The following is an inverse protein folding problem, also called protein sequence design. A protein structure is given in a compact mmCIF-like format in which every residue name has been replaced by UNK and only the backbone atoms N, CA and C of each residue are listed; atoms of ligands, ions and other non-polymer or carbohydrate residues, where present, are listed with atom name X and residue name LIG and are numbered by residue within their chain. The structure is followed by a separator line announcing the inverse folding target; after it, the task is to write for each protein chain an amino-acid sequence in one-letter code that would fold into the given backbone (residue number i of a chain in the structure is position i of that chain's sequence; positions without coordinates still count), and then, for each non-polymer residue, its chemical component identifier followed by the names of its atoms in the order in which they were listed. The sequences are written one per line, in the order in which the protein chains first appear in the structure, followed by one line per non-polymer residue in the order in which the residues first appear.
data_IF_947527121117
#
_entry.id   IF_947527121117
#
_cell.length_a   1.000
_cell.length_b   1.000
_cell.length_c   1.000
_cell.angle_alpha   90.00
_cell.angle_beta   90.00
_cell.angle_gamma   90.00
#
_symmetry.space_group_name_H-M   'P 1'
#
loop_
_entity.id
_entity.type
_entity.pdbx_description
1 polymer ?
#
# COMPACT_ATOMS: atom_id res chain seq x y z
N UNK A 1 -44.94 45.19 -32.18
CA UNK A 1 -45.72 44.36 -31.04
C UNK A 1 -44.53 43.89 -30.16
N UNK A 2 -44.21 44.67 -29.16
CA UNK A 2 -43.25 43.94 -28.03
C UNK A 2 -43.34 43.00 -27.03
N UNK A 3 -42.73 41.39 -27.75
CA UNK A 3 -43.50 40.51 -26.97
C UNK A 3 -43.05 40.32 -25.62
N UNK A 4 -43.83 39.98 -24.96
CA UNK A 4 -44.40 40.13 -23.62
C UNK A 4 -43.33 39.69 -22.86
N UNK A 5 -42.77 40.27 -21.69
CA UNK A 5 -41.21 39.17 -21.08
C UNK A 5 -42.18 37.83 -20.25
N UNK A 6 -43.39 37.51 -20.36
CA UNK A 6 -43.64 36.62 -19.95
C UNK A 6 -43.65 35.29 -20.88
N UNK A 7 -43.73 35.80 -22.07
CA UNK A 7 -43.53 34.74 -22.65
C UNK A 7 -41.59 34.37 -23.36
N UNK A 8 -41.10 35.43 -23.00
CA UNK A 8 -39.55 34.70 -22.59
C UNK A 8 -39.70 33.94 -21.52
N UNK A 9 -39.93 34.52 -20.18
CA UNK A 9 -39.81 33.86 -19.11
C UNK A 9 -40.55 32.26 -18.85
N UNK A 10 -41.53 32.37 -20.11
CA UNK A 10 -42.25 30.62 -19.36
C UNK A 10 -41.29 30.17 -20.44
N UNK A 11 -40.62 30.93 -21.89
CA UNK A 11 -39.79 29.94 -23.26
C UNK A 11 -38.78 29.74 -22.14
N UNK A 12 -37.92 30.52 -20.90
CA UNK A 12 -36.72 30.12 -20.27
C UNK A 12 -37.27 28.97 -19.13
N UNK A 13 -38.02 28.56 -19.18
CA UNK A 13 -38.41 27.81 -17.77
C UNK A 13 -38.94 26.86 -18.69
N UNK A 14 -39.46 26.39 -19.74
CA UNK A 14 -39.47 24.95 -20.79
C UNK A 14 -38.22 24.99 -21.16
N UNK A 15 -37.07 25.74 -21.17
CA UNK A 15 -35.72 25.35 -21.79
C UNK A 15 -35.00 24.91 -20.60
N UNK A 16 -35.33 25.34 -19.14
CA UNK A 16 -34.46 25.00 -18.14
C UNK A 16 -34.68 24.06 -17.44
N UNK A 17 -36.47 23.32 -18.29
CA UNK A 17 -37.37 21.97 -17.60
C UNK A 17 -36.50 20.78 -18.88
N UNK A 18 -36.38 21.50 -19.59
CA UNK A 18 -35.67 20.38 -21.00
C UNK A 18 -34.31 20.15 -20.91
N UNK A 19 -33.53 21.14 -20.14
CA UNK A 19 -31.94 20.83 -20.00
C UNK A 19 -32.14 19.64 -18.25
N UNK A 20 -33.08 19.36 -17.59
CA UNK A 20 -33.19 18.30 -16.90
C UNK A 20 -33.96 17.21 -17.01
N UNK A 21 -33.83 16.70 -19.00
CA UNK A 21 -33.35 15.26 -19.14
C UNK A 21 -32.74 14.42 -18.06
N UNK A 22 -32.95 14.57 -16.55
CA UNK A 22 -31.83 13.67 -15.83
C UNK A 22 -31.87 12.46 -16.63
N UNK A 23 -30.33 12.15 -17.42
CA UNK A 23 -29.72 10.80 -18.33
C UNK A 23 -30.06 9.95 -16.84
N UNK A 24 -31.33 9.23 -16.92
CA UNK A 24 -30.97 8.03 -15.57
C UNK A 24 -30.28 7.35 -16.20
N UNK A 25 -28.89 7.53 -15.40
CA UNK A 25 -28.13 5.93 -15.87
C UNK A 25 -28.97 4.45 -15.35
N UNK A 26 -29.20 3.82 -16.39
CA UNK A 26 -29.17 2.57 -15.83
C UNK A 26 -28.69 2.15 -15.07
N UNK A 27 -29.06 1.71 -13.77
CA UNK A 27 -28.89 1.51 -12.48
C UNK A 27 -28.96 -0.53 -12.43
N UNK A 28 -27.79 -1.14 -11.95
CA UNK A 28 -28.23 -2.53 -12.15
C UNK A 28 -28.05 -3.41 -10.64
N UNK A 29 -28.95 -3.72 -10.41
CA UNK A 29 -29.27 -4.86 -9.32
C UNK A 29 -28.98 -6.17 -9.65
N UNK A 30 -27.95 -7.23 -9.05
CA UNK A 30 -27.69 -8.77 -9.59
C UNK A 30 -26.66 -9.11 -8.03
N UNK A 31 -27.56 -10.45 -8.10
CA UNK A 31 -26.17 -11.22 -7.41
C UNK A 31 -25.64 -12.31 -8.13
N UNK A 32 -24.38 -12.51 -7.81
CA UNK A 32 -23.69 -13.27 -8.40
C UNK A 32 -23.18 -14.70 -7.41
N UNK A 33 -23.23 -16.25 -7.59
CA UNK A 33 -22.72 -16.88 -6.44
C UNK A 33 -21.91 -18.02 -7.19
N UNK A 34 -20.62 -17.71 -7.69
CA UNK A 34 -19.79 -18.67 -7.74
C UNK A 34 -19.84 -18.64 -9.45
N UNK A 35 -20.08 -17.61 -10.17
CA UNK A 35 -20.13 -18.00 -11.65
C UNK A 35 -18.82 -17.39 -11.59
N UNK A 36 -18.28 -17.51 -13.07
CA UNK A 36 -17.04 -17.12 -14.27
C UNK A 36 -17.61 -15.69 -14.10
N UNK A 37 -16.06 -14.95 -14.30
CA UNK A 37 -15.74 -13.16 -14.29
C UNK A 37 -16.61 -12.82 -16.10
N UNK A 38 -16.46 -13.62 -16.97
CA UNK A 38 -16.73 -13.36 -18.38
C UNK A 38 -17.99 -13.75 -18.42
N UNK A 39 -18.82 -15.20 -17.57
CA UNK A 39 -20.19 -14.83 -17.55
C UNK A 39 -20.45 -13.92 -17.25
N UNK A 40 -20.45 -13.26 -15.58
CA UNK A 40 -21.17 -11.97 -15.34
C UNK A 40 -20.79 -10.90 -16.04
N UNK A 41 -20.10 -10.82 -16.68
CA UNK A 41 -19.99 -9.54 -17.94
C UNK A 41 -20.74 -10.04 -18.84
N UNK A 42 -21.03 -11.01 -19.46
CA UNK A 42 -22.12 -11.29 -20.45
C UNK A 42 -23.34 -10.88 -19.68
N UNK A 43 -23.79 -11.47 -18.79
CA UNK A 43 -24.76 -10.89 -18.24
C UNK A 43 -25.44 -9.33 -18.30
N UNK A 44 -23.94 -9.27 -17.69
CA UNK A 44 -24.61 -7.20 -17.55
C UNK A 44 -24.68 -6.52 -18.78
N UNK A 45 -23.84 -7.13 -19.82
CA UNK A 45 -23.83 -6.79 -21.17
C UNK A 45 -24.96 -6.52 -21.45
N UNK A 46 -25.55 -7.60 -21.49
CA UNK A 46 -27.25 -8.26 -21.87
C UNK A 46 -28.08 -7.30 -21.63
N UNK A 47 -28.40 -6.60 -20.44
CA UNK A 47 -29.22 -6.35 -19.71
C UNK A 47 -29.27 -4.21 -19.26
N UNK A 48 -27.92 -3.75 -20.37
CA UNK A 48 -28.13 -2.66 -20.49
C UNK A 48 -27.69 -2.34 -22.00
N UNK A 49 -27.90 -1.08 -22.04
CA UNK A 49 -28.06 -0.67 -24.01
C UNK A 49 -27.04 0.84 -23.90
N UNK A 50 -25.98 1.27 -22.72
CA UNK A 50 -25.75 2.29 -22.90
C UNK A 50 -24.39 2.24 -23.43
N UNK A 51 -23.25 1.38 -22.77
CA UNK A 51 -22.05 0.84 -22.70
C UNK A 51 -21.96 -0.98 -23.81
N UNK A 52 -20.79 -1.12 -24.47
CA UNK A 52 -20.31 -1.62 -25.09
C UNK A 52 -19.75 -2.41 -24.23
N UNK A 53 -19.22 -3.48 -23.72
CA UNK A 53 -18.69 -4.19 -22.99
C UNK A 53 -17.96 -5.12 -23.66
N UNK A 54 -16.40 -5.02 -23.81
CA UNK A 54 -15.46 -5.83 -24.62
C UNK A 54 -14.50 -6.69 -23.60
N UNK A 55 -14.48 -7.77 -23.81
CA UNK A 55 -13.34 -8.49 -23.18
C UNK A 55 -13.01 -9.99 -23.83
N UNK A 56 -11.78 -10.37 -23.34
CA UNK A 56 -11.32 -11.71 -23.59
C UNK A 56 -11.96 -12.86 -23.19
N UNK A 57 -12.96 -13.43 -23.49
CA UNK A 57 -13.66 -14.78 -22.73
C UNK A 57 -12.26 -15.51 -22.14
N UNK A 58 -11.03 -16.39 -22.58
CA UNK A 58 -10.75 -16.95 -22.35
C UNK A 58 -9.45 -16.45 -20.76
N UNK A 59 -9.36 -15.21 -21.17
CA UNK A 59 -8.71 -14.76 -19.91
C UNK A 59 -8.82 -14.45 -18.82
N UNK A 60 -10.53 -14.38 -18.53
CA UNK A 60 -11.49 -13.75 -17.61
C UNK A 60 -12.22 -15.25 -17.15
N UNK A 61 -12.19 -16.25 -17.57
CA UNK A 61 -13.27 -17.55 -17.53
C UNK A 61 -12.83 -18.42 -16.06
N UNK A 62 -11.67 -18.46 -15.29
CA UNK A 62 -10.90 -19.33 -14.38
C UNK A 62 -11.39 -18.11 -13.16
N UNK A 63 -11.58 -16.42 -13.48
CA UNK A 63 -11.84 -16.17 -12.31
C UNK A 63 -13.53 -16.38 -11.66
N UNK A 64 -13.50 -16.38 -10.55
CA UNK A 64 -15.07 -16.50 -10.08
C UNK A 64 -15.55 -15.81 -9.29
N UNK A 65 -16.69 -15.28 -9.31
CA UNK A 65 -17.37 -14.30 -8.72
C UNK A 65 -18.45 -14.34 -7.83
N UNK A 66 -18.56 -13.86 -6.51
CA UNK A 66 -19.58 -14.19 -5.94
C UNK A 66 -19.60 -12.54 -5.17
N UNK A 67 -20.82 -12.17 -5.32
CA UNK A 67 -20.73 -10.45 -5.53
C UNK A 67 -22.47 -10.07 -5.49
N UNK A 68 -22.78 -9.35 -4.55
CA UNK A 68 -24.15 -8.79 -4.69
C UNK A 68 -23.73 -7.20 -4.92
N UNK A 69 -24.60 -7.13 -6.04
CA UNK A 69 -24.31 -5.48 -6.32
C UNK A 69 -25.89 -5.06 -6.41
N UNK A 70 -25.96 -3.65 -5.80
CA UNK A 70 -27.09 -2.75 -5.56
C UNK A 70 -26.94 -1.76 -6.04
N UNK A 71 -28.06 -1.56 -6.74
CA UNK A 71 -28.70 0.01 -7.62
C UNK A 71 -26.97 0.93 -7.89
N UNK A 72 -26.36 0.12 -8.56
CA UNK A 72 -25.05 0.85 -9.17
C UNK A 72 -24.87 1.10 -10.26
N UNK A 73 -23.98 1.84 -11.29
CA UNK A 73 -23.69 1.92 -12.56
C UNK A 73 -23.04 1.04 -13.11
N UNK A 74 -23.10 0.42 -14.27
CA UNK A 74 -22.38 -0.35 -14.64
C UNK A 74 -20.93 -0.21 -14.77
N UNK A 75 -20.04 0.65 -15.15
CA UNK A 75 -18.71 1.16 -14.64
C UNK A 75 -18.57 0.60 -12.80
N UNK A 76 -19.59 1.09 -12.29
CA UNK A 76 -18.77 0.50 -10.77
C UNK A 76 -19.58 -0.64 -10.30
N UNK A 77 -20.56 -1.47 -10.96
CA UNK A 77 -20.87 -2.68 -10.84
C UNK A 77 -19.71 -3.54 -11.54
N UNK A 78 -19.04 -2.93 -12.65
CA UNK A 78 -17.39 -4.06 -13.29
C UNK A 78 -16.40 -4.17 -11.81
N UNK A 79 -16.04 -2.95 -11.92
CA UNK A 79 -14.83 -2.41 -10.30
C UNK A 79 -15.60 -3.21 -9.29
N UNK A 80 -16.61 -3.32 -8.74
CA UNK A 80 -17.11 -4.33 -7.75
C UNK A 80 -16.98 -5.95 -7.87
N UNK A 81 -17.06 -6.25 -9.26
CA UNK A 81 -16.90 -7.36 -9.75
C UNK A 81 -15.40 -7.89 -9.84
N UNK A 82 -14.37 -6.73 -10.34
CA UNK A 82 -13.13 -6.96 -10.26
C UNK A 82 -12.37 -6.94 -8.89
N UNK A 83 -12.88 -6.12 -7.87
CA UNK A 83 -12.15 -6.71 -6.78
C UNK A 83 -10.93 -6.43 -6.26
N UNK A 84 -10.19 -7.77 -5.75
CA UNK A 84 -8.73 -8.08 -6.18
C UNK A 84 -8.40 -8.94 -7.20
N UNK A 85 -9.17 -9.01 -7.65
CA UNK A 85 -8.09 -9.87 -9.23
C UNK A 85 -7.51 -8.97 -9.82
N UNK A 86 -6.72 -9.22 -10.58
CA UNK A 86 -5.47 -8.55 -11.40
C UNK A 86 -6.25 -8.29 -12.91
N UNK A 87 -7.38 -7.69 -12.45
CA UNK A 87 -8.43 -7.33 -14.00
C UNK A 87 -8.30 -5.94 -13.70
N UNK A 88 -8.56 -5.34 -15.38
CA UNK A 88 -8.20 -3.90 -15.11
C UNK A 88 -9.37 -3.51 -16.42
N UNK A 89 -10.35 -2.68 -15.98
CA UNK A 89 -11.13 -1.63 -16.75
C UNK A 89 -10.82 -0.45 -17.33
N UNK A 90 -10.82 -0.40 -18.51
CA UNK A 90 -11.11 1.18 -19.37
C UNK A 90 -11.62 1.44 -19.37
N UNK A 91 -12.59 2.78 -19.58
CA UNK A 91 -13.63 3.26 -20.09
C UNK A 91 -13.62 4.79 -20.99
N UNK A 92 -13.78 4.46 -22.42
CA UNK A 92 -13.52 5.57 -23.55
C UNK A 92 -15.18 5.40 -23.81
N UNK A 93 -15.82 6.93 -23.24
CA UNK A 93 -17.00 7.05 -23.52
C UNK A 93 -17.88 5.96 -23.02
N UNK A 94 -18.70 5.48 -24.60
CA UNK A 94 -19.64 4.27 -23.80
C UNK A 94 -19.09 2.61 -24.26
N UNK A 95 -17.95 2.72 -24.56
CA UNK A 95 -16.88 1.52 -24.78
C UNK A 95 -16.12 1.16 -23.34
N UNK A 96 -16.56 0.28 -22.89
CA UNK A 96 -16.21 -0.68 -21.53
C UNK A 96 -15.22 -1.52 -22.11
N UNK A 97 -13.74 -1.63 -21.66
CA UNK A 97 -12.35 -2.59 -22.20
C UNK A 97 -12.38 -3.40 -20.84
N UNK A 98 -12.10 -4.67 -20.72
CA UNK A 98 -12.03 -5.88 -18.97
C UNK A 98 -10.92 -6.41 -19.59
N UNK A 99 -9.74 -6.75 -19.39
CA UNK A 99 -8.94 -6.93 -19.41
C UNK A 99 -8.27 -7.90 -18.26
N UNK A 100 -7.46 -9.07 -18.58
CA UNK A 100 -6.08 -9.42 -17.49
C UNK A 100 -4.95 -9.14 -17.50
N UNK A 101 -4.65 -7.83 -16.58
CA UNK A 101 -3.42 -7.20 -16.60
C UNK A 101 -1.77 -8.35 -16.49
N UNK A 102 -2.56 -9.56 -16.21
CA UNK A 102 -1.03 -10.13 -15.72
C UNK A 102 -1.65 -11.41 -17.24
N UNK A 103 -0.94 -10.94 -18.34
CA UNK A 103 -0.95 -12.53 -19.45
C UNK A 103 -0.22 -13.28 -19.20
N UNK A 104 -0.60 -14.48 -18.30
CA UNK A 104 0.57 -15.65 -18.65
C UNK A 104 0.12 -16.69 -18.59
N UNK A 105 0.90 -17.91 -18.75
CA UNK A 105 0.66 -19.23 -19.42
C UNK A 105 -0.05 -20.14 -17.96
N UNK A 106 0.53 -19.83 -16.98
CA UNK A 106 0.09 -20.76 -16.03
C UNK A 106 -0.85 -19.69 -14.95
N UNK A 107 -1.79 -20.55 -14.28
CA UNK A 107 -2.80 -19.29 -13.35
C UNK A 107 -2.70 -20.57 -11.51
N UNK A 108 -2.13 -20.30 -10.61
CA UNK A 108 -1.80 -21.30 -9.76
C UNK A 108 -4.08 -20.93 -9.10
N UNK A 109 -4.88 -21.99 -8.68
CA UNK A 109 -5.81 -21.41 -8.52
C UNK A 109 -6.12 -22.57 -7.29
N UNK A 110 -7.35 -22.54 -6.43
CA UNK A 110 -7.41 -23.07 -5.36
C UNK A 110 -8.73 -22.62 -3.97
N UNK A 111 -9.00 -23.20 -2.88
CA UNK A 111 -9.57 -22.40 -2.32
C UNK A 111 -9.39 -22.62 -1.06
N UNK A 112 -9.09 -21.50 0.22
CA UNK A 112 -8.45 -21.61 1.31
C UNK A 112 -9.94 -21.57 2.43
N UNK A 113 -10.30 -22.36 3.19
CA UNK A 113 -11.17 -22.39 4.12
C UNK A 113 -10.24 -22.39 5.66
N UNK A 114 -11.20 -22.43 6.36
CA UNK A 114 -11.10 -22.60 8.09
C UNK A 114 -10.72 -23.90 8.52
N UNK A 115 -10.71 -24.14 9.59
CA UNK A 115 -10.89 -25.18 10.41
C UNK A 115 -12.42 -26.45 10.32
N UNK A 116 -13.51 -25.39 10.12
CA UNK A 116 -14.49 -26.01 10.08
C UNK A 116 -15.38 -26.10 8.78
N UNK A 117 -14.36 -25.57 7.96
CA UNK A 117 -14.45 -25.56 6.11
C UNK A 117 -14.91 -24.72 5.56
N UNK A 118 -15.40 -23.35 6.35
CA UNK A 118 -16.01 -21.97 5.86
C UNK A 118 -14.81 -21.28 5.68
N UNK A 119 -15.33 -20.53 3.90
CA UNK A 119 -14.85 -19.84 3.50
C UNK A 119 -13.17 -18.86 4.44
N UNK A 120 -12.28 -19.10 4.00
CA UNK A 120 -11.57 -17.91 4.39
C UNK A 120 -11.06 -16.74 3.33
N UNK A 121 -12.31 -15.66 3.83
CA UNK A 121 -12.12 -14.30 2.59
C UNK A 121 -11.05 -13.60 2.76
N UNK A 122 -10.65 -12.99 1.61
CA UNK A 122 -9.93 -11.93 1.58
C UNK A 122 -8.41 -12.51 2.40
N UNK A 123 -8.30 -13.87 2.35
CA UNK A 123 -6.93 -14.41 2.68
C UNK A 123 -5.73 -13.93 1.92
N UNK A 124 -4.41 -13.32 1.89
CA UNK A 124 -3.56 -13.16 1.49
C UNK A 124 -2.79 -14.41 0.85
N UNK A 125 -2.01 -14.54 -0.69
CA UNK A 125 -1.42 -15.65 -1.28
C UNK A 125 -0.76 -14.96 -1.96
N UNK A 126 0.71 -15.47 -1.18
CA UNK A 126 1.97 -15.00 -2.49
C UNK A 126 2.73 -15.82 -2.46
N UNK A 127 2.69 -16.07 -3.91
CA UNK A 127 3.67 -16.98 -4.45
C UNK A 127 5.56 -16.10 -4.68
N UNK A 128 5.89 -17.27 -4.20
CA UNK A 128 7.75 -17.13 -4.13
C UNK A 128 8.33 -18.18 -5.20
N UNK A 129 9.44 -17.53 -5.67
CA UNK A 129 10.38 -18.43 -6.20
C UNK A 129 11.01 -19.20 -5.17
N UNK A 130 11.02 -20.65 -5.40
CA UNK A 130 11.87 -21.52 -4.05
C UNK A 130 13.46 -20.99 -4.12
N UNK A 131 13.84 -20.56 -5.10
CA UNK A 131 15.38 -20.48 -5.24
C UNK A 131 15.57 -18.90 -4.32
N UNK A 132 15.44 -17.58 -4.55
CA UNK A 132 15.90 -16.59 -4.46
C UNK A 132 14.53 -15.90 -3.46
N UNK A 133 13.45 -16.62 -3.10
CA UNK A 133 11.79 -15.83 -2.63
C UNK A 133 11.90 -14.65 -3.01
N UNK A 134 12.09 -14.40 -4.58
CA UNK A 134 11.87 -13.49 -5.26
C UNK A 134 10.01 -13.68 -5.50
N UNK A 135 8.75 -12.67 -5.38
CA UNK A 135 7.93 -12.87 -5.62
C UNK A 135 7.42 -13.29 -7.02
N UNK A 136 6.94 -13.67 -7.51
CA UNK A 136 6.38 -13.90 -8.53
C UNK A 136 4.95 -13.88 -9.01
N UNK A 137 4.03 -14.03 -8.08
CA UNK A 137 2.97 -13.78 -7.78
C UNK A 137 2.05 -13.84 -6.98
N UNK A 138 1.19 -12.97 -6.67
CA UNK A 138 0.46 -12.92 -5.46
C UNK A 138 -1.22 -12.76 -6.09
N UNK A 139 -2.25 -13.08 -4.57
CA UNK A 139 -3.73 -12.64 -4.95
C UNK A 139 -4.10 -12.97 -3.57
N UNK A 140 -5.74 -12.84 -3.94
CA UNK A 140 -6.58 -12.87 -2.29
C UNK A 140 -7.42 -13.71 -2.69
N UNK A 141 -7.92 -14.38 -1.11
CA UNK A 141 -9.02 -14.89 -1.80
C UNK A 141 -10.69 -14.38 -1.71
N UNK A 142 -11.30 -14.51 -2.93
CA UNK A 142 -12.73 -14.00 -2.76
C UNK A 142 -13.45 -14.33 -1.45
N UNK A 143 -15.12 -13.77 -1.34
CA UNK A 143 -15.85 -14.38 -0.73
C UNK A 143 -16.03 -15.76 -0.57
N UNK A 144 -15.78 -16.78 -0.97
CA UNK A 144 -15.62 -18.05 -1.36
C UNK A 144 -14.45 -18.71 -0.83
N UNK A 145 -13.83 -17.96 -0.86
CA UNK A 145 -12.51 -18.64 0.07
C UNK A 145 -11.89 -18.86 -1.38
N UNK A 146 -12.07 -18.66 -2.53
CA UNK A 146 -11.65 -18.84 -4.04
C UNK A 146 -10.60 -17.95 -4.77
N UNK A 147 -9.31 -18.07 -5.50
CA UNK A 147 -7.86 -17.34 -5.81
C UNK A 147 -7.92 -18.00 -6.78
N UNK A 148 -7.35 -17.11 -7.45
CA UNK A 148 -7.00 -17.34 -9.47
C UNK A 148 -5.77 -16.29 -9.05
N UNK A 149 -3.93 -16.70 -9.27
CA UNK A 149 -3.39 -15.85 -9.34
C UNK A 149 -2.08 -16.11 -10.88
N UNK A 150 -2.63 -15.38 -11.34
CA UNK A 150 -1.08 -15.83 -12.98
C UNK A 150 0.24 -15.84 -12.68
N UNK A 151 0.82 -16.57 -12.84
CA UNK A 151 1.94 -16.59 -12.97
C UNK A 151 2.74 -17.58 -13.87
N UNK A 152 3.94 -17.35 -13.83
CA UNK A 152 4.87 -17.86 -15.36
C UNK A 152 5.70 -19.33 -14.60
N UNK A 153 5.67 -18.86 -13.40
CA UNK A 153 6.72 -20.12 -12.90
C UNK A 153 5.87 -21.24 -12.65
N UNK A 154 6.68 -22.61 -12.77
CA UNK A 154 6.14 -23.81 -12.73
C UNK A 154 5.90 -24.72 -11.33
N UNK A 155 7.27 -24.04 -10.67
CA UNK A 155 7.40 -24.69 -9.09
C UNK A 155 7.47 -23.32 -8.09
N UNK A 156 6.83 -22.90 -7.17
CA UNK A 156 6.22 -21.98 -6.56
C UNK A 156 6.12 -22.46 -4.85
N UNK A 157 6.96 -21.59 -4.16
CA UNK A 157 6.68 -21.40 -2.71
C UNK A 157 5.17 -20.87 -2.37
N UNK A 158 4.50 -21.49 -1.95
CA UNK A 158 3.40 -20.39 -1.64
C UNK A 158 3.05 -20.39 -0.42
N UNK A 159 3.17 -18.34 0.27
CA UNK A 159 2.89 -18.30 1.57
C UNK A 159 1.41 -17.33 1.61
N UNK A 160 1.01 -18.57 2.30
CA UNK A 160 -0.78 -18.11 2.67
C UNK A 160 -0.91 -17.43 4.33
N UNK A 161 -1.23 -16.01 4.17
CA UNK A 161 -1.16 -15.49 5.80
C UNK A 161 -3.04 -15.04 5.77
N UNK A 162 -3.12 -15.25 7.02
CA UNK A 162 -4.91 -15.06 7.34
C UNK A 162 -4.70 -14.90 9.24
N UNK A 163 -5.96 -13.53 8.96
CA UNK A 163 -5.82 -12.94 10.61
C UNK A 163 -6.21 -13.90 11.43
N UNK A 164 -5.45 -14.12 12.59
CA UNK A 164 -6.12 -15.38 13.66
C UNK A 164 -5.29 -16.57 13.43
N UNK A 165 -5.04 -16.87 12.06
CA UNK A 165 -3.90 -18.14 11.85
C UNK A 165 -2.97 -18.33 11.40
N UNK A 166 -1.89 -19.44 11.41
CA UNK A 166 -0.93 -19.95 10.89
C UNK A 166 -0.74 -19.90 9.68
N UNK A 167 0.20 -18.96 9.58
CA UNK A 167 0.60 -18.85 8.01
C UNK A 167 1.43 -19.95 7.64
N UNK A 168 1.00 -20.22 6.61
CA UNK A 168 1.21 -21.23 5.85
C UNK A 168 2.18 -21.09 4.75
N UNK A 169 3.65 -22.18 4.45
CA UNK A 169 4.32 -21.98 3.72
C UNK A 169 4.44 -23.47 2.83
N UNK A 170 4.32 -23.17 2.14
CA UNK A 170 4.40 -24.66 1.23
C UNK A 170 4.31 -24.57 -0.69
N UNK A 171 5.34 -26.16 -1.13
CA UNK A 171 6.11 -25.64 -2.66
C UNK A 171 4.82 -26.18 -2.83
N UNK A 172 4.15 -25.71 -4.12
CA UNK A 172 3.27 -26.03 -5.10
C UNK A 172 3.85 -26.25 -6.47
N UNK A 173 4.20 -27.46 -7.03
CA UNK A 173 4.01 -27.90 -8.97
C UNK A 173 3.21 -27.74 -9.61
N UNK A 174 2.23 -28.03 -9.42
CA UNK A 174 0.54 -27.94 -9.72
C UNK A 174 0.22 -26.77 -9.53
N UNK A 175 -0.38 -26.01 -11.02
CA UNK A 175 -1.18 -25.27 -10.32
C UNK A 175 -2.77 -25.07 -9.71
N UNK A 176 -3.15 -26.60 -9.70
CA UNK A 176 -4.10 -27.13 -9.16
C UNK A 176 -4.01 -26.86 -7.65
N UNK A 177 -3.99 -26.25 -6.63
CA UNK A 177 -3.33 -26.10 -5.47
C UNK A 177 -4.62 -26.98 -4.44
N UNK A 178 -5.51 -27.39 -4.74
CA UNK A 178 -7.04 -27.87 -4.18
C UNK A 178 -7.43 -26.84 -3.36
N UNK A 179 -8.16 -27.42 -2.14
CA UNK A 179 -8.31 -26.69 -0.92
C UNK A 179 -7.33 -27.22 0.50
N UNK A 180 -6.59 -25.87 0.74
CA UNK A 180 -6.16 -25.61 1.79
C UNK A 180 -7.24 -25.11 2.85
N UNK A 181 -6.57 -26.01 4.19
CA UNK A 181 -7.37 -25.51 5.18
C UNK A 181 -6.21 -25.13 6.55
N UNK A 182 -6.49 -23.84 7.15
CA UNK A 182 -6.00 -23.40 7.29
C UNK A 182 -5.91 -23.52 9.31
N UNK A 183 -5.18 -23.46 9.71
CA UNK A 183 -4.81 -23.28 11.31
C UNK A 183 -4.85 -22.71 12.36
N UNK A 184 -5.77 -22.69 13.01
CA UNK A 184 -5.83 -21.44 14.08
C UNK A 184 -4.72 -21.02 15.05
N UNK A 185 -4.13 -19.88 15.07
CA UNK A 185 -3.04 -19.27 15.77
C UNK A 185 -3.72 -19.11 17.20
N UNK A 186 -2.69 -19.71 18.29
CA UNK A 186 -3.06 -18.91 19.71
C UNK A 186 -2.75 -17.91 19.84
N UNK A 187 -2.95 -16.74 19.71
CA UNK A 187 -2.20 -15.64 20.55
C UNK A 187 -2.40 -15.56 22.12
N UNK A 188 -1.56 -15.80 22.82
CA UNK A 188 -1.34 -15.40 23.89
C UNK A 188 -0.45 -14.13 24.31
N UNK A 189 -1.68 -13.21 24.71
CA UNK A 189 -1.18 -11.49 24.90
C UNK A 189 -0.67 -11.93 26.22
N UNK A 190 0.39 -11.58 26.84
CA UNK A 190 0.78 -11.30 28.29
C UNK A 190 -0.06 -12.50 29.58
N UNK A 191 -0.37 -13.63 28.64
CA UNK A 191 -0.30 -14.90 29.66
C UNK A 191 -2.09 -15.32 28.85
N UNK A 192 -2.50 -14.47 28.44
CA UNK A 192 -4.13 -14.58 28.30
C UNK A 192 -4.33 -14.86 26.69
N UNK A 193 -5.59 -15.90 26.71
CA UNK A 193 -5.94 -16.34 25.30
C UNK A 193 -6.85 -15.11 24.47
N UNK A 194 -6.53 -14.53 23.80
CA UNK A 194 -7.31 -13.02 23.01
C UNK A 194 -7.99 -14.08 22.10
N UNK A 195 -9.25 -14.29 22.31
CA UNK A 195 -10.43 -14.40 21.15
C UNK A 195 -10.95 -12.99 20.85
N UNK A 196 -10.47 -12.89 19.60
CA UNK A 196 -11.15 -11.77 18.83
C UNK A 196 -11.98 -11.94 17.94
N UNK A 197 -12.89 -10.83 17.42
CA UNK A 197 -13.58 -10.78 16.40
C UNK A 197 -12.66 -11.18 15.28
N UNK A 198 -13.66 -11.50 14.11
CA UNK A 198 -12.47 -11.34 12.75
C UNK A 198 -12.53 -10.06 12.16
N UNK A 199 -11.72 -9.31 11.42
CA UNK A 199 -12.10 -8.11 10.45
C UNK A 199 -13.19 -8.49 9.92
N UNK A 200 -14.17 -7.32 9.79
CA UNK A 200 -15.19 -7.41 8.83
C UNK A 200 -14.59 -6.40 8.00
N UNK A 201 -15.25 -6.75 6.38
CA UNK A 201 -14.30 -6.11 5.40
C UNK A 201 -15.56 -5.93 4.58
N UNK A 202 -15.43 -4.13 4.25
CA UNK A 202 -16.30 -3.68 3.53
C UNK A 202 -15.73 -2.99 2.39
N UNK A 203 -16.02 -3.81 1.16
CA UNK A 203 -16.12 -4.00 -0.19
C UNK A 203 -16.46 -2.41 -1.02
N UNK A 204 -15.73 -1.49 -1.43
CA UNK A 204 -16.08 0.01 -2.08
C UNK A 204 -15.38 -0.27 -3.65
N UNK A 205 -16.36 0.61 -4.62
CA UNK A 205 -15.41 0.62 -5.72
C UNK A 205 -14.08 1.90 -5.41
N UNK A 206 -13.23 0.42 -6.22
CA UNK A 206 -11.73 1.17 -5.85
C UNK A 206 -10.77 0.28 -4.43
N UNK A 207 -11.26 -0.06 -3.70
CA UNK A 207 -11.16 -0.83 -2.74
C UNK A 207 -11.62 -0.93 -1.54
N UNK A 208 -11.10 -1.74 -0.51
CA UNK A 208 -11.79 -2.11 0.39
C UNK A 208 -11.59 -1.12 2.23
N UNK A 209 -12.37 -0.98 2.71
CA UNK A 209 -11.92 -0.98 4.01
C UNK A 209 -12.22 -2.12 5.34
N UNK A 210 -11.36 -2.20 6.09
CA UNK A 210 -11.15 -3.19 7.15
C UNK A 210 -11.30 -2.93 8.38
N UNK A 211 -12.29 -3.13 9.10
CA UNK A 211 -12.93 -3.15 10.61
C UNK A 211 -11.17 -3.65 11.53
N UNK A 212 -10.66 -2.37 12.11
CA UNK A 212 -9.73 -3.04 13.19
C UNK A 212 -10.48 -3.02 14.38
N UNK A 213 -11.04 -1.89 14.87
CA UNK A 213 -11.37 -1.95 16.29
C UNK A 213 -12.39 -3.19 16.68
N UNK A 214 -12.28 -3.66 18.21
CA UNK A 214 -12.99 -4.84 18.14
C UNK A 214 -12.55 -6.02 17.62
N UNK A 215 -11.57 -6.21 16.56
CA UNK A 215 -10.99 -7.07 16.02
C UNK A 215 -9.67 -7.77 16.83
N UNK A 216 -9.25 -8.98 16.30
CA UNK A 216 -7.90 -9.74 16.28
C UNK A 216 -6.74 -9.09 16.10
N UNK A 217 -6.94 -7.62 14.64
CA UNK A 217 -5.88 -6.55 13.80
C UNK A 217 -5.70 -5.56 15.16
N UNK A 218 -7.12 -5.10 16.12
CA UNK A 218 -6.66 -4.56 17.23
C UNK A 218 -5.79 -4.91 18.20
N UNK A 219 -4.74 -5.96 18.39
CA UNK A 219 -4.32 -6.47 19.24
C UNK A 219 -3.06 -6.65 19.27
N UNK A 220 -2.51 -6.36 17.56
CA UNK A 220 -0.85 -6.52 17.13
C UNK A 220 -0.15 -5.99 18.10
N UNK A 221 1.13 -6.19 17.68
CA UNK A 221 1.90 -5.49 18.55
C UNK A 221 2.42 -4.09 17.98
N UNK A 222 1.96 -3.64 16.72
CA UNK A 222 2.43 -2.39 15.89
C UNK A 222 1.36 -2.38 14.64
N UNK A 223 1.29 -1.36 14.14
CA UNK A 223 0.41 -0.66 13.29
C UNK A 223 1.11 -1.89 11.87
N UNK A 224 2.73 -1.49 11.68
CA UNK A 224 3.03 -2.51 9.87
C UNK A 224 2.59 -3.92 10.41
N UNK A 225 2.55 -4.67 11.95
CA UNK A 225 1.88 -5.76 11.56
C UNK A 225 0.64 -6.20 11.40
N UNK A 226 -0.23 -4.98 11.66
CA UNK A 226 -1.85 -4.96 10.72
C UNK A 226 -1.56 -4.74 9.37
N UNK A 227 -1.08 -3.76 9.22
CA UNK A 227 -0.67 -3.84 7.54
C UNK A 227 -0.46 -4.95 7.10
N UNK A 228 0.74 -5.78 7.64
CA UNK A 228 0.74 -6.62 6.68
C UNK A 228 -0.45 -8.07 6.61
N UNK A 229 -1.30 -7.91 7.37
CA UNK A 229 -2.11 -9.05 7.68
C UNK A 229 -3.44 -8.00 6.29
N UNK A 230 -3.34 -6.84 6.03
CA UNK A 230 -4.66 -6.42 5.28
C UNK A 230 -4.11 -7.18 3.67
N UNK A 231 -5.55 -7.33 3.14
CA UNK A 231 -5.58 -7.64 1.68
C UNK A 231 -4.68 -6.89 0.99
N UNK A 232 -3.76 -7.56 -0.22
CA UNK A 232 -2.99 -6.85 -1.35
C UNK A 232 -1.75 -5.84 -0.47
N UNK A 233 -1.46 -5.85 1.04
CA UNK A 233 -0.70 -4.87 1.20
C UNK A 233 0.39 -5.93 1.93
N UNK A 234 1.89 -5.44 1.75
CA UNK A 234 3.25 -6.27 2.02
C UNK A 234 3.92 -4.94 2.94
N UNK A 235 4.27 -5.33 4.37
CA UNK A 235 5.22 -4.58 4.99
C UNK A 235 6.48 -5.54 5.04
N UNK A 236 7.52 -5.12 4.31
CA UNK A 236 9.14 -5.23 4.96
C UNK A 236 10.13 -4.42 5.46
N UNK A 237 10.13 -4.86 7.06
CA UNK A 237 10.63 -3.56 8.06
C UNK A 237 9.46 -2.22 7.82
N UNK A 238 9.78 -1.55 7.41
CA UNK A 238 9.19 0.11 7.26
C UNK A 238 7.89 0.41 5.87
N UNK A 239 9.09 -0.72 5.19
CA UNK A 239 8.16 -0.25 4.18
C UNK A 239 6.95 -0.71 3.52
N UNK A 240 5.67 -0.16 2.80
CA UNK A 240 4.61 -0.36 2.94
C UNK A 240 4.75 -0.83 1.27
N UNK A 241 4.26 -1.79 0.75
CA UNK A 241 3.43 -1.72 -1.21
C UNK A 241 2.55 -2.59 -0.48
N UNK A 242 1.21 -2.12 -2.23
CA UNK A 242 0.31 -2.88 -2.47
C UNK A 242 0.94 -3.54 -3.67
N UNK A 243 0.42 -4.84 -3.22
CA UNK A 243 0.82 -5.57 -4.76
C UNK A 243 0.21 -5.10 -6.27
N UNK A 244 1.44 -5.03 -7.24
CA UNK A 244 0.88 -4.76 -8.59
C UNK A 244 0.63 -3.12 -8.64
N UNK A 245 0.45 -2.19 -7.25
CA UNK A 245 0.67 -0.98 -7.32
C UNK A 245 1.96 0.03 -6.76
N UNK A 246 2.71 -0.61 -6.22
CA UNK A 246 4.24 -0.32 -5.54
C UNK A 246 3.27 0.56 -4.40
N UNK A 247 4.67 1.53 -4.01
CA UNK A 247 4.10 2.46 -3.01
C UNK A 247 3.24 2.74 -2.53
N UNK A 248 2.20 3.16 -1.86
CA UNK A 248 1.06 3.32 -1.41
C UNK A 248 0.95 4.71 -0.35
N UNK A 249 0.47 5.55 -1.29
CA UNK A 249 0.25 6.82 -0.58
C UNK A 249 -0.54 7.08 0.77
N UNK A 250 -0.21 7.28 2.27
CA UNK A 250 -0.87 6.80 3.42
C UNK A 250 -1.26 8.10 4.08
N UNK A 251 -2.32 7.93 4.56
CA UNK A 251 -2.76 9.07 5.41
C UNK A 251 -3.65 8.73 6.53
N UNK A 252 -3.36 9.39 7.77
CA UNK A 252 -3.76 9.12 9.03
C UNK A 252 -4.63 9.90 9.30
N UNK A 253 -6.14 10.04 9.64
CA UNK A 253 -7.31 11.10 9.57
C UNK A 253 -7.32 11.72 8.84
N UNK A 254 -7.07 11.51 7.03
CA UNK A 254 -7.22 12.41 6.19
C UNK A 254 -5.96 13.26 5.97
N UNK A 255 -4.92 13.12 6.96
CA UNK A 255 -3.65 13.75 7.08
C UNK A 255 -2.61 12.65 6.56
N UNK A 256 -2.51 13.36 4.87
CA UNK A 256 -1.07 12.68 3.88
C UNK A 256 0.05 12.33 5.16
N UNK A 257 0.62 11.45 5.20
CA UNK A 257 1.96 11.21 5.69
C UNK A 257 3.18 10.95 5.47
N UNK A 258 4.16 11.88 5.87
CA UNK A 258 5.19 12.52 5.06
C UNK A 258 6.52 11.34 5.69
N UNK A 259 6.15 10.61 6.50
CA UNK A 259 7.52 9.79 7.54
C UNK A 259 6.79 8.86 7.95
N UNK A 260 7.35 7.42 8.07
CA UNK A 260 6.56 6.18 8.20
C UNK A 260 7.06 6.45 9.90
N UNK A 261 7.32 6.85 10.97
CA UNK A 261 7.39 7.39 11.92
C UNK A 261 6.17 8.02 12.24
N UNK A 262 5.30 8.69 11.76
CA UNK A 262 4.41 9.15 12.16
C UNK A 262 2.81 7.18 12.19
N UNK A 263 3.43 6.16 11.20
CA UNK A 263 2.81 5.34 11.35
C UNK A 263 3.01 4.32 12.71
N UNK A 264 4.23 4.38 12.87
CA UNK A 264 4.83 3.69 13.89
C UNK A 264 4.12 4.07 15.48
N UNK A 265 3.88 5.36 15.65
CA UNK A 265 3.71 6.27 16.76
C UNK A 265 1.86 6.09 16.93
N UNK A 266 1.04 5.35 15.98
CA UNK A 266 -0.23 4.30 16.32
C UNK A 266 -0.29 3.14 16.47
N UNK A 267 -0.89 3.03 17.69
CA UNK A 267 -1.07 1.37 18.07
C UNK A 267 -1.90 1.43 17.69
N UNK A 268 -2.26 -0.53 17.29
CA UNK A 268 -3.32 -0.56 16.72
C UNK A 268 -4.40 -0.82 17.62
N UNK A 269 -4.50 -0.67 18.59
CA UNK A 269 -5.91 -0.51 19.52
C UNK A 269 -6.61 0.90 19.35
N UNK A 270 -5.85 2.07 18.88
CA UNK A 270 -6.21 3.00 18.63
C UNK A 270 -6.91 3.37 17.19
N UNK A 271 -6.93 2.23 16.58
CA UNK A 271 -7.26 2.28 14.97
C UNK A 271 -8.61 1.75 15.34
N UNK A 272 -9.16 2.55 14.59
CA UNK A 272 -10.82 2.19 13.86
C UNK A 272 -10.90 1.19 12.92
N UNK A 273 -10.59 1.63 11.75
CA UNK A 273 -10.61 1.09 10.28
C UNK A 273 -9.41 1.47 9.37
N UNK A 274 -8.89 0.57 8.76
CA UNK A 274 -8.16 1.17 7.44
C UNK A 274 -8.48 0.22 6.18
N UNK A 275 -8.39 1.78 5.24
CA UNK A 275 -8.97 1.13 4.15
C UNK A 275 -7.60 1.30 2.64
N UNK A 276 -7.66 0.33 2.15
CA UNK A 276 -6.99 0.10 1.07
C UNK A 276 -7.56 0.49 -0.23
N UNK A 277 -6.76 1.68 -0.83
CA UNK A 277 -8.02 1.95 -2.07
C UNK A 277 -6.48 1.40 -3.28
N UNK A 278 -6.88 0.80 -4.27
CA UNK A 278 -6.54 0.51 -5.10
C UNK A 278 -6.65 0.34 -6.63
N UNK A 279 -7.57 1.79 -6.89
CA UNK A 279 -7.91 2.36 -8.05
C UNK A 279 -8.67 3.55 -7.35
N UNK A 280 -7.65 4.44 -7.07
CA UNK A 280 -7.75 5.91 -6.70
C UNK A 280 -8.61 6.32 -7.79
N UNK A 281 -9.58 7.36 -7.14
CA UNK A 281 -10.35 8.20 -8.15
C UNK A 281 -9.38 9.17 -8.52
N UNK A 282 -10.23 10.24 -9.68
CA UNK A 282 -9.82 11.70 -10.20
C UNK A 282 -9.62 12.28 -8.31
N UNK A 283 -9.87 12.11 -7.16
CA UNK A 283 -9.67 12.89 -6.24
C UNK A 283 -8.08 12.78 -5.85
N UNK A 284 -7.59 12.43 -6.54
CA UNK A 284 -5.74 11.95 -6.12
C UNK A 284 -4.97 12.17 -7.66
N UNK A 285 -3.85 12.46 -7.88
CA UNK A 285 -3.19 13.18 -8.69
C UNK A 285 -2.77 11.27 -9.49
N UNK A 286 -2.65 12.05 -10.77
CA UNK A 286 -2.78 10.30 -11.63
C UNK A 286 -1.61 9.46 -11.89
N UNK A 287 -0.53 10.19 -11.19
CA UNK A 287 0.47 8.98 -10.98
C UNK A 287 0.10 8.21 -9.53
N UNK A 288 -0.93 8.37 -8.75
CA UNK A 288 -1.29 7.67 -7.53
C UNK A 288 -2.07 6.20 -8.47
N UNK A 289 -1.20 5.05 -7.34
CA UNK A 289 -1.72 3.57 -8.43
C UNK A 289 -2.66 3.00 -7.25
N UNK A 290 -1.77 3.67 -5.44
CA UNK A 290 -2.86 3.13 -4.37
C UNK A 290 -2.40 4.20 -3.52
N UNK A 291 -3.54 4.06 -2.38
CA UNK A 291 -3.66 4.99 -1.24
C UNK A 291 -4.64 3.79 -0.17
N UNK A 292 -3.13 4.59 1.04
CA UNK A 292 -4.25 3.25 2.12
C UNK A 292 -4.76 4.91 3.53
N UNK A 293 -5.48 4.71 3.92
CA UNK A 293 -6.38 5.82 4.55
C UNK A 293 -6.57 4.69 6.53
N UNK A 294 -5.38 4.88 6.68
CA UNK A 294 -6.12 4.90 8.46
C UNK A 294 -6.47 5.34 9.24
N UNK A 295 -7.70 5.21 10.30
CA UNK A 295 -8.91 6.08 10.46
C UNK A 295 -8.64 5.84 12.43
N UNK A 296 -8.30 6.74 12.60
CA UNK A 296 -7.90 6.04 14.53
C UNK A 296 -9.13 6.59 14.63
N UNK A 297 -9.59 6.01 16.42
CA UNK A 297 -10.88 6.31 17.11
C UNK A 297 -10.88 7.66 17.80
N UNK A 298 -11.93 8.37 18.02
CA UNK A 298 -12.14 9.37 18.37
C UNK A 298 -11.36 10.15 19.43
N UNK A 299 -10.83 10.92 19.71
CA UNK A 299 -9.89 11.70 20.81
C UNK A 299 -11.04 12.13 22.03
N UNK A 300 -11.10 10.82 22.88
CA UNK A 300 -12.28 10.31 23.54
C UNK A 300 -11.77 11.34 25.01
N UNK A 301 -10.40 11.29 25.44
CA UNK A 301 -9.62 12.18 26.66
C UNK A 301 -8.49 13.39 26.17
N UNK A 302 -8.69 13.99 27.07
CA UNK A 302 -7.19 14.79 27.14
C UNK A 302 -6.17 13.98 27.57
N UNK A 303 -4.89 14.19 26.85
CA UNK A 303 -3.48 12.92 27.70
C UNK A 303 -2.35 14.16 27.08
N UNK A 304 -1.32 13.64 27.81
CA UNK A 304 -0.36 14.03 27.44
C UNK A 304 0.43 12.28 27.17
N UNK A 305 1.58 12.29 25.91
CA UNK A 305 1.85 11.05 25.73
C UNK A 305 3.88 11.08 25.67
N UNK A 306 4.31 10.48 26.56
CA UNK A 306 5.67 10.50 26.17
C UNK A 306 6.15 8.70 25.85
N UNK A 307 6.89 9.18 24.69
CA UNK A 307 7.78 7.78 24.12
C UNK A 307 9.26 8.00 24.14
N UNK A 308 10.42 6.84 24.33
CA UNK A 308 11.21 7.28 23.97
C UNK A 308 12.09 5.56 23.51
N UNK A 309 12.61 5.82 23.07
CA UNK A 309 13.05 3.97 21.96
C UNK A 309 14.62 4.43 22.12
N UNK A 310 15.28 3.64 22.54
CA UNK A 310 16.87 3.67 22.02
C UNK A 310 17.07 2.21 21.83
N UNK A 311 18.07 2.37 20.88
CA UNK A 311 18.73 1.23 19.76
C UNK A 311 20.23 1.40 19.81
N UNK A 312 21.09 0.15 20.28
CA UNK A 312 22.58 0.25 20.03
C UNK A 312 22.71 -0.70 19.20
N UNK A 313 24.10 -0.94 18.31
CA UNK A 313 24.74 -1.81 17.49
C UNK A 313 25.82 -1.53 17.75
N UNK A 314 26.45 -2.63 18.15
CA UNK A 314 28.18 -2.91 17.89
C UNK A 314 28.40 -3.92 16.64
N UNK A 315 29.59 -3.17 16.18
CA UNK A 315 30.32 -4.41 15.28
C UNK A 315 31.28 -3.55 15.13
N UNK A 316 32.13 -3.57 15.58
CA UNK A 316 33.63 -3.13 15.91
C UNK A 316 33.44 -1.55 16.13
N UNK A 317 32.51 -0.80 15.54
CA UNK A 317 32.39 0.49 16.55
C UNK A 317 30.96 0.59 16.64
N UNK A 318 30.82 1.59 17.74
CA UNK A 318 29.11 1.95 17.86
C UNK A 318 28.10 2.28 16.81
N UNK A 319 27.33 2.33 16.51
CA UNK A 319 25.76 3.02 16.14
C UNK A 319 24.80 2.94 17.30
N UNK A 320 24.27 3.92 17.33
CA UNK A 320 23.28 4.17 18.34
C UNK A 320 21.91 5.18 17.42
N UNK A 321 20.57 4.59 17.78
CA UNK A 321 19.58 5.51 17.69
C UNK A 321 18.80 5.46 18.60
N UNK A 322 18.51 7.06 18.52
CA UNK A 322 17.29 7.61 19.94
C UNK A 322 16.29 8.35 19.15
N UNK A 323 15.08 8.03 19.54
CA UNK A 323 13.63 8.54 19.52
C UNK A 323 13.26 8.97 20.96
N UNK A 324 12.65 9.95 20.81
CA UNK A 324 11.58 10.69 21.86
C UNK A 324 11.01 11.44 21.26
N UNK A 325 9.69 11.13 21.48
CA UNK A 325 8.35 11.75 21.21
C UNK A 325 7.82 12.25 22.22
N UNK A 326 6.97 13.59 22.05
CA UNK A 326 6.09 14.09 23.09
C UNK A 326 4.75 14.30 22.39
N UNK A 327 3.48 14.20 22.57
CA UNK A 327 2.79 14.62 22.41
C UNK A 327 1.45 14.98 23.54
N UNK A 328 0.52 15.85 23.67
CA UNK A 328 -0.21 16.44 23.88
C UNK A 328 -1.66 16.59 23.74
N UNK A 329 -2.70 15.93 24.03
CA UNK A 329 -4.38 15.80 23.22
C UNK A 329 -5.07 16.52 23.93
N UNK A 330 -5.84 17.08 23.46
CA UNK A 330 -7.67 17.47 23.91
C UNK A 330 -8.48 17.28 23.26
N UNK A 331 -9.42 17.11 23.21
CA UNK A 331 -10.78 17.08 21.98
C UNK A 331 -10.53 17.38 20.98
N UNK A 332 -10.17 19.08 20.87
CA UNK A 332 -9.91 19.45 20.31
C UNK A 332 -8.11 19.96 19.42
N UNK A 333 -7.45 19.65 19.88
CA UNK A 333 -6.15 20.08 19.92
C UNK A 333 -5.39 19.25 20.62
N UNK A 334 -4.24 18.98 19.47
CA UNK A 334 -2.84 18.34 19.34
C UNK A 334 -1.82 18.96 19.08
N UNK A 335 -0.60 18.77 20.09
CA UNK A 335 0.51 19.45 19.63
C UNK A 335 1.65 18.00 20.02
N UNK A 336 2.63 17.50 19.00
CA UNK A 336 3.34 16.74 19.11
C UNK A 336 4.43 16.95 18.60
N UNK A 337 5.29 16.59 19.08
CA UNK A 337 7.01 16.92 18.92
C UNK A 337 7.88 15.49 19.41
N UNK A 338 8.74 15.21 18.00
CA UNK A 338 9.42 14.20 17.80
C UNK A 338 10.96 14.01 16.99
N UNK A 339 11.82 13.82 18.48
CA UNK A 339 13.18 14.37 18.10
C UNK A 339 14.01 12.93 17.71
N UNK A 340 14.31 12.59 16.58
CA UNK A 340 15.24 11.51 16.16
C UNK A 340 16.27 11.61 15.82
N UNK A 341 17.89 11.23 16.43
CA UNK A 341 19.06 10.78 16.27
C UNK A 341 19.16 9.83 15.98
N UNK A 342 20.58 9.56 14.88
CA UNK A 342 21.08 8.36 14.50
C UNK A 342 22.81 8.59 14.35
N UNK A 343 23.45 7.65 14.97
CA UNK A 343 24.80 7.62 14.62
C UNK A 343 25.24 6.26 14.19
N UNK A 344 25.83 6.61 13.12
CA UNK A 344 25.96 5.26 11.77
C UNK A 344 27.32 5.43 11.99
N UNK A 345 28.15 4.36 12.29
CA UNK A 345 29.44 3.85 11.76
C UNK A 345 29.34 2.52 11.41
N UNK A 346 29.87 2.66 9.81
CA UNK A 346 30.05 1.02 9.49
C UNK A 346 31.68 1.53 8.54
N UNK A 347 32.38 0.48 8.63
CA UNK A 347 33.55 0.00 8.09
C UNK A 347 33.41 -1.08 7.02
N UNK A 348 33.37 -1.17 5.67
CA UNK A 348 33.22 -2.09 4.94
C UNK A 348 34.90 -1.87 4.12
N UNK A 349 35.27 -3.88 3.81
CA UNK A 349 36.31 -3.89 3.14
C UNK A 349 35.85 -4.84 1.65
N UNK A 350 36.12 -3.95 0.68
CA UNK A 350 35.28 -4.98 -0.87
C UNK A 350 36.45 -4.96 -1.63
N UNK A 351 36.68 -6.74 -1.91
CA UNK A 351 37.39 -6.99 -2.95
C UNK A 351 36.88 -7.53 -4.22
N UNK A 352 37.04 -6.57 -5.42
CA UNK A 352 36.22 -6.73 -6.75
C UNK A 352 37.31 -7.03 -7.82
N UNK A 353 36.94 -8.43 -8.54
CA UNK A 353 38.09 -8.79 -9.48
C UNK A 353 37.09 -8.81 -11.17
N UNK A 354 37.15 -8.10 -11.55
CA UNK A 354 37.04 -8.17 -13.04
C UNK A 354 38.15 -8.17 -13.71
N UNK A 355 37.14 -9.26 -14.98
CA UNK A 355 37.66 -9.75 -16.20
C UNK A 355 37.08 -9.01 -17.50
N UNK A 356 38.11 -8.88 -18.35
CA UNK A 356 37.11 -8.30 -19.45
C UNK A 356 38.06 -9.46 -20.72
N UNK A 357 37.69 -9.80 -21.77
CA UNK A 357 37.77 -10.49 -22.36
C UNK A 357 37.74 -9.96 -23.89
N UNK A 358 38.83 -9.76 -24.47
CA UNK A 358 38.53 -9.12 -26.06
C UNK A 358 39.14 -10.20 -26.94
N UNK A 359 39.10 -9.98 -28.02
CA UNK A 359 39.72 -11.28 -29.26
C UNK A 359 41.14 -11.51 -28.89
N UNK A 360 41.70 -9.95 -28.97
CA UNK A 360 43.39 -10.21 -28.44
C UNK A 360 43.92 -9.49 -27.14
N UNK A 361 42.87 -9.75 -26.52
CA UNK A 361 43.55 -8.63 -25.01
C UNK A 361 42.54 -9.42 -23.69
N UNK A 362 43.07 -9.65 -22.72
CA UNK A 362 42.86 -9.92 -21.50
C UNK A 362 42.99 -9.06 -20.86
N UNK A 363 42.00 -8.33 -20.09
CA UNK A 363 42.34 -7.32 -19.07
C UNK A 363 41.84 -7.71 -17.98
N UNK A 364 42.58 -8.08 -16.66
CA UNK A 364 42.20 -8.31 -15.18
C UNK A 364 42.37 -7.54 -14.18
N UNK A 365 41.59 -7.36 -13.25
CA UNK A 365 41.96 -5.96 -12.50
C UNK A 365 41.00 -6.42 -11.49
N UNK A 366 42.05 -6.00 -10.24
CA UNK A 366 42.27 -6.46 -8.93
C UNK A 366 42.30 -5.51 -7.94
N UNK A 367 41.14 -5.08 -7.15
CA UNK A 367 40.64 -3.84 -6.58
C UNK A 367 40.97 -4.15 -5.23
N UNK A 368 41.06 -4.13 -4.26
CA UNK A 368 40.59 -4.21 -2.98
C UNK A 368 40.00 -2.18 -2.67
N UNK A 369 39.26 -1.89 -1.77
CA UNK A 369 38.36 -1.65 -1.56
C UNK A 369 37.75 -0.90 0.12
N UNK A 370 38.39 -0.14 1.05
CA UNK A 370 38.08 -0.62 2.78
C UNK A 370 37.36 0.95 2.81
N UNK A 371 36.13 1.27 3.20
CA UNK A 371 36.12 2.29 3.33
C UNK A 371 35.47 2.30 4.94
N UNK A 372 35.62 4.22 5.79
CA UNK A 372 35.56 3.97 6.81
C UNK A 372 34.12 5.15 6.86
N UNK A 373 33.57 4.93 7.23
CA UNK A 373 32.07 5.75 7.60
C UNK A 373 31.11 6.10 8.50
N UNK A 374 31.53 7.13 9.23
CA UNK A 374 30.76 8.18 10.48
C UNK A 374 29.94 8.98 9.90
N UNK A 375 28.62 8.83 10.46
CA UNK A 375 27.79 9.95 9.98
C UNK A 375 26.47 10.26 11.24
N UNK A 376 26.44 11.30 12.03
CA UNK A 376 25.04 11.47 12.54
C UNK A 376 24.09 12.36 12.38
N UNK A 377 23.26 12.25 11.94
CA UNK A 377 21.74 12.54 11.43
C UNK A 377 20.94 13.12 12.94
N UNK A 378 20.16 14.30 12.20
CA UNK A 378 19.14 14.68 13.70
C UNK A 378 18.03 14.81 12.45
N UNK A 379 16.50 14.77 13.30
CA UNK A 379 15.64 14.92 12.66
C UNK A 379 14.51 15.52 14.02
N UNK A 380 14.28 16.77 13.53
CA UNK A 380 13.24 17.06 14.48
C UNK A 380 11.75 17.83 13.54
N UNK A 381 10.58 17.26 14.47
CA UNK A 381 9.14 17.42 13.97
C UNK A 381 8.65 17.47 14.74
N UNK A 382 8.10 19.12 14.76
CA UNK A 382 6.74 19.78 15.38
C UNK A 382 5.10 19.84 14.60
N UNK A 383 4.28 19.72 15.03
CA UNK A 383 2.91 19.39 14.67
C UNK A 383 1.88 20.19 15.56
N UNK A 384 1.46 20.70 15.14
CA UNK A 384 0.02 20.94 15.77
C UNK A 384 -1.19 20.95 14.65
N UNK A 385 -2.32 20.58 15.27
CA UNK A 385 -3.61 20.11 15.00
C UNK A 385 -4.75 20.79 15.79
N UNK A 386 -6.17 21.19 14.92
CA UNK A 386 -7.16 21.68 15.55
C UNK A 386 -8.31 21.35 14.92
N UNK A 387 -8.83 20.93 15.80
CA UNK A 387 -10.26 20.63 15.63
C UNK A 387 -11.54 21.67 15.32
N UNK A 388 -11.83 22.30 14.26
CA UNK A 388 -12.71 23.46 14.18
C UNK A 388 -14.60 22.89 14.65
N UNK A 389 -14.54 21.60 14.40
CA UNK A 389 -15.50 21.00 14.88
C UNK A 389 -15.44 19.37 13.96
N UNK A 390 -16.74 18.27 14.07
CA UNK A 390 -16.27 17.18 14.03
C UNK A 390 -15.99 16.90 12.64
N UNK A 391 -16.16 17.63 12.00
CA UNK A 391 -16.33 17.86 10.34
C UNK A 391 -15.04 18.50 9.51
N UNK A 392 -14.90 19.77 10.22
CA UNK A 392 -13.18 20.41 9.78
C UNK A 392 -12.41 20.67 10.96
N UNK A 393 -10.81 20.43 10.66
CA UNK A 393 -9.84 20.01 10.91
C UNK A 393 -8.89 21.08 10.28
N UNK A 394 -7.81 21.76 11.05
CA UNK A 394 -6.80 22.56 10.56
C UNK A 394 -5.77 22.40 11.20
N UNK A 395 -4.15 22.32 10.39
CA UNK A 395 -2.69 21.73 10.89
C UNK A 395 -1.60 21.85 10.49
N UNK A 396 -1.14 21.99 11.07
CA UNK A 396 0.73 22.12 10.24
C UNK A 396 1.64 21.48 10.72
N UNK A 397 2.62 20.47 10.15
CA UNK A 397 3.94 20.25 11.00
C UNK A 397 5.34 21.35 10.01
N UNK A 398 6.03 21.22 10.74
CA UNK A 398 7.58 21.64 10.65
C UNK A 398 8.60 20.57 11.18
N UNK A 399 9.02 20.07 9.64
CA UNK A 399 10.53 19.25 10.04
C UNK A 399 11.71 19.74 9.53
N UNK A 400 12.71 19.71 10.46
CA UNK A 400 14.05 19.53 10.38
C UNK A 400 14.15 18.21 10.33
N UNK A 401 15.57 17.82 9.06
CA UNK A 401 16.36 16.73 8.96
C UNK A 401 17.71 17.30 8.75
N UNK A 402 18.87 16.53 9.34
CA UNK A 402 20.24 17.06 8.85
C UNK A 402 21.14 16.15 9.12
N UNK A 403 22.19 16.31 8.92
CA UNK A 403 23.60 15.77 9.14
C UNK A 403 24.34 16.28 10.20
N UNK A 404 24.36 16.32 11.19
CA UNK A 404 25.26 17.51 12.25
C UNK A 404 26.74 17.03 12.19
N UNK A 405 26.87 15.75 11.96
CA UNK A 405 28.68 15.36 11.07
C UNK A 405 28.51 14.79 10.40
N UNK A 406 29.31 14.12 9.51
CA UNK A 406 29.31 13.23 8.72
C UNK A 406 31.32 13.23 7.66
N UNK A 407 31.84 11.73 7.91
CA UNK A 407 32.94 12.00 7.03
C UNK A 407 33.18 10.26 6.92
N UNK A 408 33.28 9.98 5.56
CA UNK A 408 33.77 9.28 4.69
C UNK A 408 35.23 8.73 4.05
N UNK A 409 35.80 8.09 4.31
CA UNK A 409 37.29 7.84 4.30
C UNK A 409 37.44 6.64 3.03
N UNK A 410 37.76 6.45 2.36
CA UNK A 410 38.15 5.33 1.37
C UNK A 410 39.87 5.16 1.03
N UNK A 411 40.01 4.19 1.25
CA UNK A 411 41.34 4.05 -0.14
C UNK A 411 40.81 2.63 -0.35
N UNK A 412 41.52 3.35 -1.97
CA UNK A 412 41.12 1.76 -2.93
C UNK A 412 42.48 1.25 -3.15
N UNK A 413 43.06 0.36 -3.78
CA UNK A 413 44.10 -0.56 -4.41
C UNK A 413 43.82 -1.21 -5.39
N UNK A 414 44.16 -0.50 -6.75
CA UNK A 414 43.66 -1.78 -8.32
C UNK A 414 45.36 -1.98 -8.71
N UNK A 415 45.06 -3.31 -9.03
CA UNK A 415 46.02 -3.93 -9.57
C UNK A 415 45.57 -4.34 -11.32
N UNK A 416 45.90 -3.58 -12.38
CA UNK A 416 46.22 -3.65 -13.49
C UNK A 416 46.79 -5.06 -14.26
N UNK A 417 45.82 -5.87 -15.20
CA UNK A 417 47.48 -6.89 -15.47
C UNK A 417 46.24 -6.74 -17.27
N UNK A 418 47.26 -6.97 -18.35
CA UNK A 418 46.76 -7.18 -19.50
C UNK A 418 47.44 -8.78 -19.85
N UNK A 419 47.09 -9.23 -20.55
CA UNK A 419 47.45 -10.89 -21.11
C UNK A 419 48.24 -11.49 -19.60
N UNK A 420 47.62 -11.37 -18.22
CA UNK A 420 48.59 -12.19 -17.47
C UNK A 420 50.00 -10.80 -16.46
N UNK A 421 50.09 -10.10 -17.54
CA UNK A 421 51.66 -9.39 -17.56
C UNK A 421 50.82 -7.60 -16.76
N UNK A 422 51.13 -7.75 -15.35
CA UNK A 422 51.08 -6.25 -14.57
C UNK A 422 51.56 -5.07 -15.27
N UNK A 423 50.25 -4.45 -15.37
CA UNK A 423 50.38 -2.82 -16.00
C UNK A 423 51.07 -1.92 -14.59
N UNK A 424 50.43 -1.92 -13.71
CA UNK A 424 50.93 -1.04 -13.05
C UNK A 424 49.71 -1.38 -11.47
N UNK A 425 49.82 -0.09 -10.54
CA UNK A 425 48.78 -0.65 -9.90
C UNK A 425 48.39 1.20 -9.00
N UNK A 426 47.10 1.59 -9.29
CA UNK A 426 46.68 2.86 -8.75
C UNK A 426 46.03 2.66 -7.50
N UNK A 427 46.50 4.19 -6.62
CA UNK A 427 46.26 3.95 -5.43
C UNK A 427 45.18 5.16 -5.21
N UNK A 428 44.23 4.67 -4.79
CA UNK A 428 43.10 6.35 -4.65
C UNK A 428 42.76 6.26 -2.95
N UNK A 429 42.92 7.48 -2.88
CA UNK A 429 42.17 7.79 -1.20
C UNK A 429 41.99 9.08 -1.03
N UNK A 430 40.45 8.81 -0.70
CA UNK A 430 39.22 9.67 -1.17
C UNK A 430 38.99 10.27 0.59
N UNK A 431 38.36 11.31 0.95
CA UNK A 431 37.45 11.85 1.68
C UNK A 431 36.26 12.90 1.34
N UNK A 432 35.11 12.26 2.05
CA UNK A 432 34.00 12.87 1.83
C UNK A 432 33.57 13.65 3.46
N UNK A 433 33.32 14.79 3.18
CA UNK A 433 32.37 15.37 4.03
C UNK A 433 31.05 15.77 3.90
N UNK A 434 30.07 15.28 4.00
CA UNK A 434 28.82 15.21 3.48
C UNK A 434 28.50 16.21 4.37
N UNK A 435 27.42 17.57 3.94
CA UNK A 435 26.81 18.26 4.40
C UNK A 435 25.43 18.21 4.16
N UNK A 436 24.28 17.90 4.79
CA UNK A 436 22.81 17.78 4.29
C UNK A 436 21.89 18.98 5.22
N UNK A 437 21.35 19.12 5.17
CA UNK A 437 20.14 19.95 5.87
C UNK A 437 18.74 20.53 5.14
N UNK A 438 17.69 19.88 5.46
CA UNK A 438 16.44 20.36 4.07
C UNK A 438 15.24 20.76 5.93
N UNK A 439 14.69 21.38 5.63
CA UNK A 439 13.42 22.29 6.05
C UNK A 439 12.41 21.90 4.86
N UNK A 440 11.49 21.21 5.76
CA UNK A 440 9.95 20.56 5.64
C UNK A 440 8.97 21.39 6.27
N UNK A 441 7.85 22.25 5.70
CA UNK A 441 6.63 23.07 6.19
C UNK A 441 5.60 22.36 5.17
N UNK A 442 4.56 21.50 6.18
CA UNK A 442 3.17 21.21 5.66
C UNK A 442 2.16 22.09 6.68
N UNK A 443 1.11 22.41 5.74
CA UNK A 443 0.03 22.85 6.38
C UNK A 443 -1.22 22.43 5.62
N UNK A 444 -2.42 22.02 6.18
CA UNK A 444 -3.45 21.39 5.71
C UNK A 444 -4.82 21.88 6.05
N UNK A 445 -6.04 21.44 5.97
CA UNK A 445 -7.18 21.43 5.92
C UNK A 445 -8.28 20.73 5.57
N UNK A 446 -8.62 19.69 6.16
CA UNK A 446 -9.40 18.85 6.19
C UNK A 446 -11.02 19.40 6.54
N UNK A 447 -11.87 19.22 5.53
CA UNK A 447 -13.58 19.30 6.19
C UNK A 447 -14.54 19.57 5.13
N UNK A 448 -15.56 20.19 5.43
CA UNK A 448 -16.64 20.19 4.21
C UNK A 448 -17.19 21.74 4.66
N UNK A 449 -17.82 21.91 3.09
CA UNK A 449 -18.71 23.12 3.38
C UNK A 449 -20.08 23.27 2.62
N UNK A 450 -21.23 22.62 3.74
CA UNK A 450 -22.31 22.50 3.09
C UNK A 450 -21.93 20.91 2.80
N UNK A 451 -22.75 20.60 1.39
CA UNK A 451 -22.68 19.48 0.60
C UNK A 451 -20.79 18.92 0.20
N UNK A 452 -20.00 20.04 0.00
CA UNK A 452 -18.29 20.11 -0.81
C UNK A 452 -17.38 19.89 0.25
N UNK A 453 -16.78 18.54 0.47
CA UNK A 453 -15.75 18.22 0.76
C UNK A 453 -14.62 18.84 0.29
N UNK A 454 -13.94 19.21 0.74
CA UNK A 454 -12.77 19.91 0.87
C UNK A 454 -11.51 19.16 1.44
N UNK A 455 -10.26 19.17 0.76
CA UNK A 455 -8.86 18.32 1.19
C UNK A 455 -8.15 19.29 0.75
N UNK A 456 -7.22 19.97 1.64
CA UNK A 456 -6.15 21.22 0.92
C UNK A 456 -5.07 20.55 1.87
N UNK A 457 -3.73 20.48 1.19
CA UNK A 457 -2.49 20.03 1.97
C UNK A 457 -1.55 21.48 0.81
N UNK A 458 -0.93 21.93 1.24
CA UNK A 458 0.72 22.53 1.07
C UNK A 458 1.37 22.10 1.64
N UNK A 459 2.88 21.99 1.26
CA UNK A 459 4.17 21.24 1.48
C UNK A 459 5.69 22.41 0.62
N UNK A 460 6.00 22.77 1.47
CA UNK A 460 7.19 23.66 1.19
C UNK A 460 8.37 22.42 1.32
N UNK A 461 9.63 22.41 0.47
CA UNK A 461 10.48 21.90 1.62
C UNK A 461 12.14 22.58 1.20
#
# INVERSE_FOLDING_TARGET
MPVSGKLISVLLLLFLLLLVQQSYAQRITRQYNNVSFSAALKDLNARQHKYTINFVYDELEDFRVTKSIRNQSVPDAIMQLIGFYPIRMTQVEDNIMVECTQKTTLRYKGRIVDESGNAAEYANITLLSPIDSTIVGHGVSNENGSFVIPCNSRKVLARITYVGYKTISRIYSNPEMGIIKLQPETMIIKGVVVKGERPQYKMSPGGVEVAVEHTLLSKMANTFDVLNLLPRVSVDGQKISVFGKGTPIVYINNKRVNDNNEIVNITPDNIKSISVITSPGAEYDAEVESVIRIRTKERHANGFSLRADAFGKYNKWMSDYELVSARYQTKKFEIANSLWMNDYHIGEDNHLKTDINLPDKHYHNDQHLHSDTNHRFLSEKLSADYSLNDSNSIGGSYRYYGMLNGRSNSASQQDVFLNGVAQGSIQQNGVIKPHLGSHQADIYYVGKIGQVGIDFNATYY
#
